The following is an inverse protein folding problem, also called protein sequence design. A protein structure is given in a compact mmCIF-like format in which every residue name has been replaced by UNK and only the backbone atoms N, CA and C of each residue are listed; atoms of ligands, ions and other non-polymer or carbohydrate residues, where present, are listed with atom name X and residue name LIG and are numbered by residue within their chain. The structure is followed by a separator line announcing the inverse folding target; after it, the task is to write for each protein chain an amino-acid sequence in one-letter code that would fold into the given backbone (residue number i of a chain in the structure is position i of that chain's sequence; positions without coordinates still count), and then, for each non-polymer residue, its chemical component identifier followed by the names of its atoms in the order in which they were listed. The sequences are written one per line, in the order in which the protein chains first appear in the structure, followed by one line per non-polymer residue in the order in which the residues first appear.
data_IF_233386571379
#
_entry.id   IF_233386571379
#
_cell.length_a   1.000
_cell.length_b   1.000
_cell.length_c   1.000
_cell.angle_alpha   90.00
_cell.angle_beta   90.00
_cell.angle_gamma   90.00
#
_symmetry.space_group_name_H-M   'P 1'
#
loop_
_entity.id
_entity.type
_entity.pdbx_description
1 polymer ?
#
# COMPACT_ATOMS: atom_id res chain seq x y z
N UNK A 1 -11.59 -11.26 2.10
CA UNK A 1 -10.67 -9.79 2.55
C UNK A 1 -10.24 -9.20 4.30
N UNK A 2 -9.10 -9.33 4.09
CA UNK A 2 -8.80 -8.74 5.80
C UNK A 2 -8.89 -7.22 5.58
N UNK A 3 -9.98 -7.17 5.78
CA UNK A 3 -10.58 -5.38 6.70
C UNK A 3 -9.48 -4.85 7.84
N UNK A 4 -8.93 -4.66 7.75
CA UNK A 4 -7.40 -3.43 8.55
C UNK A 4 -8.14 -2.46 9.18
N UNK A 5 -9.04 -2.57 10.76
CA UNK A 5 -9.38 -1.34 11.13
C UNK A 5 -7.76 -0.38 11.96
N UNK A 6 -8.38 0.17 11.54
CA UNK A 6 -7.64 1.59 11.71
C UNK A 6 -7.70 2.61 12.50
N UNK A 7 -9.26 2.71 12.90
CA UNK A 7 -10.17 3.60 13.88
C UNK A 7 -9.39 4.17 14.89
N UNK A 8 -8.32 3.25 15.41
CA UNK A 8 -7.75 3.52 16.89
C UNK A 8 -6.26 5.04 16.98
N UNK A 9 -5.88 5.31 15.54
CA UNK A 9 -5.16 6.39 14.91
C UNK A 9 -5.92 7.38 14.79
N UNK A 10 -7.37 7.36 14.80
CA UNK A 10 -7.77 8.84 14.27
C UNK A 10 -8.39 8.84 13.11
N UNK A 11 -9.22 10.20 12.64
CA UNK A 11 -9.24 10.79 10.90
C UNK A 11 -7.84 10.49 10.07
N UNK A 12 -6.75 10.64 10.33
CA UNK A 12 -6.10 10.74 9.79
C UNK A 12 -4.53 9.91 10.37
N UNK A 13 -4.37 9.00 10.25
CA UNK A 13 -3.68 7.87 10.69
C UNK A 13 -1.86 7.57 10.29
N UNK A 14 -1.27 8.10 10.93
CA UNK A 14 0.31 8.08 10.49
C UNK A 14 0.98 7.17 9.09
N UNK A 15 1.44 7.55 7.84
CA UNK A 15 1.70 7.17 6.75
C UNK A 15 2.32 5.76 7.07
N UNK A 16 3.21 5.42 7.97
CA UNK A 16 3.75 3.91 7.84
C UNK A 16 2.40 3.05 8.81
N UNK A 17 1.41 3.21 9.48
CA UNK A 17 0.46 2.79 9.74
C UNK A 17 -0.70 2.67 8.67
N UNK A 18 -0.64 3.30 7.72
CA UNK A 18 -1.57 3.19 6.93
C UNK A 18 -0.49 1.89 5.74
N UNK A 19 0.33 2.46 5.23
CA UNK A 19 1.72 1.54 4.67
C UNK A 19 1.73 -0.22 5.01
N UNK A 20 1.54 -0.37 6.31
CA UNK A 20 1.79 -1.38 7.14
C UNK A 20 0.35 -1.97 6.85
N UNK A 21 -1.20 -1.20 6.81
CA UNK A 21 -2.10 -1.70 6.85
C UNK A 21 -2.65 -2.30 5.79
N UNK A 22 -1.91 -1.33 4.36
CA UNK A 22 -1.91 -2.46 3.21
C UNK A 22 -1.63 -2.83 2.45
N UNK A 23 -0.33 -3.41 2.92
CA UNK A 23 0.62 -4.55 3.54
C UNK A 23 0.03 -5.61 3.96
N UNK A 24 -0.70 -5.71 5.31
CA UNK A 24 -1.53 -6.75 5.80
C UNK A 24 -2.59 -6.99 4.90
N UNK A 25 -3.70 -5.88 4.58
CA UNK A 25 -4.88 -6.33 3.88
C UNK A 25 -4.16 -6.95 2.45
N UNK A 26 -2.78 -6.45 1.25
CA UNK A 26 -2.92 -7.40 0.51
C UNK A 26 -1.81 -9.04 0.67
N UNK A 27 -1.62 -9.34 2.46
CA UNK A 27 -1.10 -10.04 2.43
C UNK A 27 -1.85 -10.92 3.34
N UNK A 28 -0.81 -10.83 4.80
CA UNK A 28 -1.58 -11.12 6.34
C UNK A 28 -0.46 -10.39 7.25
N UNK A 29 -1.08 -10.14 8.16
CA UNK A 29 -0.17 -10.08 9.43
C UNK A 29 0.92 -10.10 9.52
N UNK A 30 1.04 -12.23 9.40
CA UNK A 30 2.59 -12.85 9.45
C UNK A 30 3.38 -12.44 8.44
N UNK A 31 2.97 -12.46 7.10
CA UNK A 31 3.63 -11.45 6.08
C UNK A 31 4.09 -10.61 6.19
N UNK A 32 3.69 -9.29 6.64
CA UNK A 32 4.04 -8.28 6.85
C UNK A 32 4.57 -8.03 7.89
N UNK A 33 4.55 -9.04 8.81
CA UNK A 33 5.86 -8.79 10.09
C UNK A 33 6.52 -9.20 9.75
N UNK A 34 7.04 -10.26 8.88
CA UNK A 34 8.62 -11.10 8.54
C UNK A 34 9.23 -9.49 7.76
N UNK A 35 8.13 -9.13 6.55
CA UNK A 35 9.09 -8.21 5.27
C UNK A 35 9.65 -7.31 6.37
N UNK A 36 8.74 -6.50 7.70
CA UNK A 36 9.58 -5.72 8.19
C UNK A 36 10.54 -5.89 9.35
N UNK A 37 10.98 -7.03 9.71
CA UNK A 37 11.43 -7.72 10.35
C UNK A 37 10.77 -7.81 12.00
N UNK A 38 9.25 -7.57 12.26
CA UNK A 38 8.93 -7.56 13.30
C UNK A 38 7.84 -8.65 13.83
N UNK A 39 7.33 -9.08 15.21
CA UNK A 39 6.56 -9.95 15.02
C UNK A 39 4.90 -9.85 14.43
N UNK A 40 4.34 -10.77 14.13
CA UNK A 40 2.75 -10.64 13.85
C UNK A 40 2.03 -10.09 14.65
N UNK A 41 2.39 -10.53 16.70
CA UNK A 41 1.94 -9.53 17.74
C UNK A 41 2.14 -8.42 17.48
N UNK A 42 3.20 -7.39 17.17
CA UNK A 42 3.44 -6.40 17.31
C UNK A 42 2.96 -5.56 16.16
N UNK A 43 2.57 -6.09 15.13
CA UNK A 43 2.11 -5.74 13.70
C UNK A 43 0.43 -5.25 14.35
N UNK A 44 0.00 -6.40 15.11
CA UNK A 44 -1.38 -6.66 15.25
C UNK A 44 -1.55 -5.41 16.70
N UNK A 45 -0.84 -5.31 17.48
CA UNK A 45 -0.69 -4.24 18.08
C UNK A 45 -0.29 -2.85 17.59
N UNK A 46 0.27 -2.74 16.66
CA UNK A 46 0.46 -0.87 16.34
C UNK A 46 -0.75 -0.69 15.48
N UNK A 47 -1.48 -1.52 14.61
CA UNK A 47 -2.79 -1.43 13.92
C UNK A 47 -3.63 -1.02 14.80
N UNK A 48 -3.89 -1.42 15.68
CA UNK A 48 -4.74 -1.00 16.91
C UNK A 48 -4.02 0.12 18.14
N UNK A 49 -3.65 0.74 17.63
CA UNK A 49 -2.62 1.69 18.06
C UNK A 49 -2.52 1.26 19.98
N UNK A 50 -2.56 -0.15 20.25
CA UNK A 50 -1.96 -0.52 21.48
C UNK A 50 -0.01 -0.85 21.83
N UNK A 51 0.41 -0.54 20.75
CA UNK A 51 1.73 -1.01 21.00
C UNK A 51 2.28 -0.02 22.12
N UNK A 52 3.01 -0.95 23.18
CA UNK A 52 3.51 -0.32 24.62
C UNK A 52 4.77 0.08 24.36
N UNK A 53 5.49 0.76 23.53
CA UNK A 53 6.72 1.53 23.53
C UNK A 53 6.39 2.52 23.41
N UNK A 54 7.52 3.52 24.25
CA UNK A 54 7.20 4.98 24.55
C UNK A 54 7.12 6.54 23.15
N UNK A 55 8.05 4.75 21.71
CA UNK A 55 8.26 5.71 20.58
C UNK A 55 8.14 4.72 19.34
N UNK A 56 7.11 5.10 18.30
CA UNK A 56 6.98 4.40 17.16
C UNK A 56 8.08 4.25 16.03
N UNK A 57 8.75 5.62 16.56
CA UNK A 57 10.04 6.05 15.37
C UNK A 57 10.54 4.84 14.59
N UNK A 58 10.99 3.83 15.96
CA UNK A 58 11.74 2.55 15.31
C UNK A 58 10.92 1.53 14.43
N UNK A 59 9.62 1.41 14.45
CA UNK A 59 8.46 1.02 13.60
C UNK A 59 8.19 1.45 12.03
N UNK A 60 8.17 2.99 12.06
CA UNK A 60 8.17 4.00 11.27
C UNK A 60 9.24 3.90 10.41
N UNK A 61 11.00 3.63 10.83
CA UNK A 61 11.89 3.63 9.91
C UNK A 61 11.62 2.16 8.91
N UNK A 62 11.07 1.37 9.85
CA UNK A 62 11.60 -0.32 9.34
C UNK A 62 10.53 -0.34 7.84
N UNK A 63 9.01 -0.06 8.17
CA UNK A 63 8.32 0.52 7.35
C UNK A 63 8.56 0.74 6.22
N UNK A 64 9.36 2.54 6.46
CA UNK A 64 9.59 3.27 5.43
C UNK A 64 10.74 2.48 4.40
N UNK A 65 11.81 2.01 4.96
CA UNK A 65 12.39 1.11 4.61
C UNK A 65 12.51 -0.11 3.82
N UNK A 66 10.93 -0.88 4.03
CA UNK A 66 11.25 -1.75 3.66
C UNK A 66 9.71 -1.84 2.29
N UNK A 67 8.71 -1.09 2.55
CA UNK A 67 7.09 -0.87 2.55
C UNK A 67 6.98 0.70 1.64
N UNK A 68 8.29 1.54 2.32
CA UNK A 68 7.96 2.68 1.68
C UNK A 68 8.68 3.00 0.17
N UNK A 69 8.78 2.10 -0.55
CA UNK A 69 9.63 1.47 -1.93
C UNK A 69 8.58 0.95 -2.71
N UNK A 70 8.52 1.21 -3.52
CA UNK A 70 7.57 0.76 -4.61
C UNK A 70 7.98 0.67 -6.09
N UNK A 71 8.35 -0.58 -6.66
CA UNK A 71 9.00 -0.27 -8.31
C UNK A 71 7.79 0.10 -9.35
N UNK A 72 7.53 1.32 -9.49
CA UNK A 72 6.92 1.81 -10.68
C UNK A 72 6.51 1.46 -11.91
N UNK A 73 5.76 0.18 -12.38
CA UNK A 73 5.56 -0.04 -13.88
C UNK A 73 5.44 1.53 -14.73
N UNK A 74 4.66 1.94 -14.34
CA UNK A 74 4.47 3.18 -15.39
C UNK A 74 6.06 4.46 -15.09
N UNK A 75 6.40 4.47 -14.58
CA UNK A 75 7.45 5.17 -14.23
C UNK A 75 8.79 4.43 -14.32
N UNK A 76 9.01 3.19 -14.77
CA UNK A 76 9.90 2.80 -14.62
C UNK A 76 11.17 2.90 -13.48
N UNK A 77 10.82 3.53 -12.60
CA UNK A 77 12.07 4.12 -11.14
C UNK A 77 11.32 3.30 -9.96
N UNK A 78 11.98 3.39 -9.04
CA UNK A 78 11.25 3.37 -7.24
C UNK A 78 10.86 4.20 -7.00
N UNK A 79 9.29 4.45 -6.59
CA UNK A 79 8.50 5.77 -6.28
C UNK A 79 8.55 5.56 -4.63
N UNK A 80 7.69 6.35 -4.09
CA UNK A 80 7.60 5.77 -2.81
C UNK A 80 6.45 5.62 -2.35
N UNK A 81 5.47 4.47 -1.50
CA UNK A 81 4.17 4.45 -1.69
C UNK A 81 3.22 5.76 -1.09
N UNK A 82 4.07 6.87 -0.93
CA UNK A 82 3.04 8.04 -0.71
C UNK A 82 2.69 8.74 -1.94
N UNK A 83 3.73 8.50 -3.25
CA UNK A 83 3.91 8.98 -4.55
C UNK A 83 2.77 8.30 -5.10
N UNK A 84 3.14 6.60 -5.50
CA UNK A 84 2.41 6.04 -5.74
C UNK A 84 0.86 5.54 -5.52
N UNK A 85 0.00 6.05 -4.36
CA UNK A 85 -0.98 6.21 -3.88
C UNK A 85 -1.24 7.91 -4.65
N UNK A 86 -0.67 8.75 -4.44
CA UNK A 86 -0.90 9.85 -4.93
C UNK A 86 -1.13 10.14 -6.37
N UNK A 87 -0.27 9.04 -6.83
CA UNK A 87 -0.69 8.96 -8.86
C UNK A 87 -2.20 8.12 -8.92
N UNK A 88 -1.95 7.39 -8.04
CA UNK A 88 -3.46 6.29 -8.18
C UNK A 88 -4.60 6.90 -7.52
N UNK A 89 -4.22 8.23 -6.48
CA UNK A 89 -5.49 8.94 -6.38
C UNK A 89 -6.18 9.89 -6.73
N UNK A 90 -5.40 10.18 -7.60
CA UNK A 90 -5.41 11.38 -9.15
C UNK A 90 -6.52 10.65 -10.37
N UNK A 91 -7.40 12.08 -10.41
CA UNK A 91 -8.20 12.06 -11.06
C UNK A 91 -7.76 11.51 -12.97
N UNK A 92 -8.68 10.62 -13.52
CA UNK A 92 -8.15 10.50 -14.78
C UNK A 92 -7.64 11.86 -16.03
N UNK A 93 -6.35 12.35 -15.96
CA UNK A 93 -5.80 13.24 -16.53
C UNK A 93 -6.65 14.15 -18.05
N UNK A 94 -7.02 14.94 -18.16
CA UNK A 94 -7.74 15.12 -19.47
C UNK A 94 -7.28 15.86 -20.35
N UNK A 95 -5.59 16.63 -20.13
CA UNK A 95 -5.28 17.47 -21.32
C UNK A 95 -3.27 17.00 -21.20
N UNK A 96 -2.87 15.72 -20.39
CA UNK A 96 -1.96 15.30 -20.59
C UNK A 96 -1.84 13.91 -20.68
N UNK A 97 -1.07 13.80 -22.21
CA UNK A 97 -1.63 12.10 -22.77
C UNK A 97 -0.47 11.17 -22.44
N UNK A 98 0.84 11.96 -21.64
CA UNK A 98 1.54 11.04 -20.70
C UNK A 98 1.08 10.19 -19.08
N UNK A 99 0.29 12.09 -18.65
CA UNK A 99 -0.13 11.68 -17.44
C UNK A 99 -1.58 10.24 -17.80
N UNK A 100 -2.19 10.74 -18.87
CA UNK A 100 -3.15 9.42 -18.69
C UNK A 100 -2.60 8.47 -19.02
N UNK A 101 -1.39 7.77 -19.84
CA UNK A 101 -0.54 6.95 -19.62
C UNK A 101 -0.64 5.90 -18.77
N UNK A 102 0.45 6.92 -17.70
CA UNK A 102 1.06 6.87 -16.09
C UNK A 102 -0.43 6.00 -15.87
N UNK A 103 -1.69 6.90 -15.77
CA UNK A 103 -2.85 6.60 -15.04
C UNK A 103 -3.43 5.29 -15.14
N UNK A 104 -3.76 4.63 -16.62
CA UNK A 104 -3.80 3.79 -17.32
C UNK A 104 -3.40 2.62 -16.71
N UNK A 105 -2.04 2.80 -16.67
CA UNK A 105 -0.99 1.55 -16.25
C UNK A 105 -0.95 1.51 -14.62
N UNK A 106 -1.59 2.13 -13.70
CA UNK A 106 -1.56 2.41 -12.82
C UNK A 106 -3.04 1.88 -12.14
N UNK A 107 -4.37 1.63 -13.03
CA UNK A 107 -5.22 1.08 -13.01
C UNK A 107 -5.07 -0.63 -13.53
N UNK A 108 -4.18 -0.94 -14.22
CA UNK A 108 -3.60 -2.03 -14.59
C UNK A 108 -2.69 -2.79 -13.49
N UNK A 109 -2.41 -2.01 -12.49
CA UNK A 109 -0.87 -2.46 -11.50
C UNK A 109 -1.08 -3.57 -10.96
N UNK A 110 0.02 -4.61 -10.80
CA UNK A 110 -0.74 -5.82 -10.05
C UNK A 110 -0.82 -5.68 -8.39
N UNK A 111 0.37 -4.00 -8.40
CA UNK A 111 0.51 -3.92 -7.00
C UNK A 111 -0.79 -2.41 -6.22
N UNK A 112 -2.01 -2.37 -7.34
CA UNK A 112 -2.92 -1.52 -7.02
C UNK A 112 -4.22 -2.81 -6.96
N UNK A 113 -4.77 -2.35 -5.45
CA UNK A 113 -5.78 -3.21 -5.25
C UNK A 113 -7.34 -3.45 -5.65
N UNK A 114 -7.33 -1.88 -6.73
CA UNK A 114 -8.59 -1.91 -7.00
C UNK A 114 -8.44 -2.77 -8.43
N UNK A 115 -6.94 -2.96 -8.64
CA UNK A 115 -7.07 -3.78 -10.12
C UNK A 115 -7.30 -5.55 -10.15
N UNK A 116 -7.56 -5.79 -9.11
CA UNK A 116 -8.13 -7.27 -8.90
C UNK A 116 -10.18 -7.00 -9.22
N UNK A 117 -10.44 -6.45 -10.53
CA UNK A 117 -11.34 -7.74 -11.23
C UNK A 117 -11.81 -7.41 -12.37
N UNK A 118 -10.72 -6.72 -13.57
CA UNK A 118 -10.66 -7.57 -14.75
C UNK A 118 -10.26 -7.99 -15.72
N UNK A 119 -8.99 -8.86 -15.36
CA UNK A 119 -8.19 -9.34 -16.18
C UNK A 119 -8.41 -11.06 -16.36
N UNK A 120 -10.11 -11.66 -16.19
CA UNK A 120 -10.68 -12.58 -16.43
C UNK A 120 -11.74 -12.40 -17.60
N UNK A 121 -11.37 -11.50 -18.28
CA UNK A 121 -12.94 -11.45 -19.09
C UNK A 121 -12.08 -11.60 -20.63
N UNK A 122 -11.01 -11.50 -20.82
CA UNK A 122 -10.67 -11.70 -22.15
C UNK A 122 -9.31 -12.48 -22.86
N UNK A 123 -9.72 -14.00 -21.69
CA UNK A 123 -8.76 -15.22 -21.94
C UNK A 123 -10.12 -16.57 -22.25
N UNK A 124 -11.14 -15.84 -23.09
CA UNK A 124 -11.88 -16.99 -23.74
C UNK A 124 -12.64 -16.09 -24.89
N UNK A 125 -11.80 -15.92 -25.67
CA UNK A 125 -12.16 -15.93 -27.43
C UNK A 125 -11.81 -17.07 -28.07
N UNK A 126 -12.19 -18.45 -28.35
CA UNK A 126 -11.72 -19.30 -29.07
C UNK A 126 -12.02 -19.12 -30.60
#
# INVERSE_FOLDING_TARGET
MNSVQLAAWGPEPPLFVRLLAAEVANSNKTKAGQRIGMSRTAVSLILSNRYASPSTAGVERRVMETLGRIECVALDETVTTEQCQSYREKPAPTHNPQAMQHWRACQHCPINPNCCNQENAHARLH
#
